data_IF_899635690413
#
_entry.id   IF_899635690413
#
_cell.length_a   1.000
_cell.length_b   1.000
_cell.length_c   1.000
_cell.angle_alpha   90.00
_cell.angle_beta   90.00
_cell.angle_gamma   90.00
#
_symmetry.space_group_name_H-M   'P 1'
#
loop_
_entity.id
_entity.type
_entity.pdbx_description
1 polymer ?
#
# COMPACT_ATOMS: atom_id res chain seq x y z
N UNK A 1 5.67 16.81 18.59
CA UNK A 1 4.29 15.40 17.69
C UNK A 1 5.14 14.96 16.16
N UNK A 2 5.71 14.01 16.32
CA UNK A 2 6.39 13.57 15.04
C UNK A 2 5.29 12.95 13.94
N UNK A 3 4.99 14.10 12.85
CA UNK A 3 4.16 14.37 11.69
C UNK A 3 4.55 12.72 11.09
N UNK A 4 3.05 11.58 10.40
CA UNK A 4 3.41 10.84 10.04
C UNK A 4 4.04 11.26 8.35
N UNK A 5 5.02 10.85 7.97
CA UNK A 5 5.35 10.83 6.58
C UNK A 5 4.70 10.25 5.59
N UNK A 6 3.80 10.45 5.31
CA UNK A 6 2.81 10.98 4.15
C UNK A 6 3.07 10.80 3.10
N UNK A 7 3.78 9.72 2.31
CA UNK A 7 3.70 9.69 0.62
C UNK A 7 2.89 9.26 -0.44
N UNK A 8 2.56 10.16 -0.75
CA UNK A 8 1.56 9.64 -2.66
C UNK A 8 2.93 8.87 -3.54
N UNK A 9 2.91 7.61 -3.45
CA UNK A 9 3.71 6.84 -4.61
C UNK A 9 2.45 5.58 -5.12
N UNK A 10 2.78 5.01 -6.67
CA UNK A 10 2.27 4.43 -7.62
C UNK A 10 2.84 3.04 -7.14
N UNK A 11 1.51 2.08 -6.86
CA UNK A 11 2.44 0.80 -6.43
C UNK A 11 1.45 -0.64 -7.70
N UNK A 12 2.55 -1.39 -7.86
CA UNK A 12 2.23 -2.24 -8.91
C UNK A 12 1.49 -3.17 -7.96
N UNK A 13 0.05 -3.48 -8.41
CA UNK A 13 -0.16 -4.77 -7.82
C UNK A 13 -0.54 -6.35 -9.01
N UNK A 14 0.30 -7.28 -8.31
CA UNK A 14 0.34 -8.17 -9.13
C UNK A 14 -0.98 -8.99 -9.28
N UNK A 15 -2.00 -9.35 -8.21
CA UNK A 15 -3.12 -10.04 -8.47
C UNK A 15 -3.89 -9.72 -9.31
N UNK A 16 -3.98 -8.05 -9.51
CA UNK A 16 -4.90 -7.74 -10.73
C UNK A 16 -4.36 -7.03 -11.73
N UNK A 17 -3.02 -6.91 -11.60
CA UNK A 17 -2.16 -6.43 -12.97
C UNK A 17 -2.35 -5.49 -12.89
N UNK A 18 -2.82 -4.10 -11.97
CA UNK A 18 -2.45 -2.61 -12.45
C UNK A 18 -1.35 -1.99 -11.05
N UNK A 19 -1.71 -0.99 -11.62
CA UNK A 19 -1.18 0.27 -11.15
C UNK A 19 -2.26 1.01 -9.95
N UNK A 20 -1.59 1.23 -8.91
CA UNK A 20 -2.60 1.50 -7.93
C UNK A 20 -1.58 3.02 -7.44
N UNK A 21 -2.30 4.16 -7.28
CA UNK A 21 -2.03 5.43 -6.54
C UNK A 21 -2.28 5.26 -5.32
N UNK A 22 -1.56 5.20 -4.16
CA UNK A 22 -2.36 5.39 -2.97
C UNK A 22 -1.21 6.04 -1.98
N UNK A 23 -1.87 7.11 -1.07
CA UNK A 23 -0.83 7.81 -0.08
C UNK A 23 -0.31 6.75 1.00
N UNK A 24 1.10 6.31 1.04
CA UNK A 24 1.59 5.32 2.34
C UNK A 24 2.46 6.15 3.22
N UNK A 25 2.71 5.45 4.10
CA UNK A 25 3.94 5.83 5.56
C UNK A 25 5.08 5.03 4.60
N UNK A 26 6.40 5.32 5.28
CA UNK A 26 7.31 4.82 4.72
C UNK A 26 7.14 3.41 5.63
N UNK A 27 6.83 3.24 6.48
CA UNK A 27 6.47 2.07 7.44
C UNK A 27 5.72 0.98 6.33
N UNK A 28 4.65 1.30 6.27
CA UNK A 28 3.55 0.67 5.30
C UNK A 28 4.80 0.20 3.86
N UNK A 29 5.16 1.10 3.38
CA UNK A 29 6.14 0.73 2.22
C UNK A 29 6.92 -0.73 2.19
N UNK A 30 8.06 -0.44 3.39
CA UNK A 30 9.01 -1.65 4.04
C UNK A 30 8.05 -3.03 4.15
N UNK A 31 6.69 -2.59 4.67
CA UNK A 31 5.89 -3.74 5.18
C UNK A 31 5.34 -4.17 3.41
N UNK A 32 4.78 -3.68 2.53
CA UNK A 32 4.06 -4.44 1.63
C UNK A 32 5.32 -4.83 0.51
N UNK A 33 6.92 -4.10 0.86
CA UNK A 33 7.72 -4.97 0.08
C UNK A 33 8.28 -5.91 0.56
N UNK A 34 7.68 -6.40 1.73
CA UNK A 34 8.49 -7.67 2.94
C UNK A 34 7.28 -8.69 2.48
N UNK A 35 5.95 -8.20 2.77
CA UNK A 35 4.87 -9.14 2.52
C UNK A 35 3.49 -9.18 1.43
N UNK A 36 4.34 -8.07 0.22
CA UNK A 36 3.03 -8.29 -0.55
C UNK A 36 1.81 -7.11 -0.74
N UNK A 37 1.60 -6.23 -1.64
CA UNK A 37 0.62 -5.13 -1.17
C UNK A 37 -0.56 -6.11 -1.06
N UNK A 38 -1.45 -6.79 -1.46
CA UNK A 38 -2.55 -7.96 -1.48
C UNK A 38 -3.00 -8.12 -0.14
N UNK A 39 -1.81 -9.06 0.44
CA UNK A 39 -1.51 -9.17 1.91
C UNK A 39 -1.81 -8.36 2.68
N UNK A 40 -1.02 -7.44 2.65
CA UNK A 40 -1.24 -6.61 3.72
C UNK A 40 -2.59 -5.49 3.36
N UNK A 41 -3.02 -5.12 2.33
CA UNK A 41 -4.18 -4.46 2.13
C UNK A 41 -5.60 -5.64 2.89
N UNK A 42 -5.51 -6.77 2.33
CA UNK A 42 -6.38 -7.70 3.65
C UNK A 42 -6.35 -7.56 4.89
N UNK A 43 -4.68 -7.53 5.25
CA UNK A 43 -4.93 -7.24 6.71
C UNK A 43 -5.55 -6.28 7.08
N UNK A 44 -5.33 -5.24 6.62
CA UNK A 44 -6.30 -4.02 6.90
C UNK A 44 -7.64 -3.62 6.55
N UNK A 45 -7.94 -4.97 5.64
CA UNK A 45 -10.01 -5.11 5.26
C UNK A 45 -10.05 -3.83 4.51
N UNK A 46 -9.06 -3.18 4.18
CA UNK A 46 -9.18 -2.10 2.71
C UNK A 46 -9.00 -2.97 1.44
N UNK A 47 -10.02 -2.53 0.65
CA UNK A 47 -10.41 -3.13 -1.02
C UNK A 47 -9.35 -2.17 -1.74
N UNK A 48 -8.03 -2.54 -1.91
CA UNK A 48 -7.59 -1.87 -3.14
C UNK A 48 -8.07 -2.18 -4.88
N UNK A 49 -9.36 -2.61 -4.65
CA UNK A 49 -10.09 -2.18 -5.95
C UNK A 49 -11.64 -1.38 -6.14
N UNK A 50 -11.45 -0.61 -4.88
CA UNK A 50 -12.33 0.95 -4.66
C UNK A 50 -11.36 1.73 -4.68
N UNK A 51 -10.40 2.00 -4.48
CA UNK A 51 -9.23 2.80 -4.50
C UNK A 51 -8.66 3.22 -6.16
#
# INVERSE_FOLDING_TARGET
>A
MQQANLQQRRLWWEEENKWINIRVTTRALKTIQKKGLGKYAKSLGVDLNKL
#
